data_IF_626849907981
#
_entry.id   IF_626849907981
#
_cell.length_a   1.000
_cell.length_b   1.000
_cell.length_c   1.000
_cell.angle_alpha   90.00
_cell.angle_beta   90.00
_cell.angle_gamma   90.00
#
_symmetry.space_group_name_H-M   'P 1'
#
loop_
_entity.id
_entity.type
_entity.pdbx_description
1 polymer ?
#
# COMPACT_ATOMS: atom_id res chain seq x y z
N UNK A 1 36.97 0.86 -15.42
CA UNK A 1 36.60 2.67 -15.76
C UNK A 1 36.34 3.56 -14.26
N UNK A 2 36.41 4.83 -15.16
CA UNK A 2 37.06 5.77 -13.87
C UNK A 2 35.37 6.34 -13.85
N UNK A 3 34.29 6.11 -12.77
CA UNK A 3 32.94 6.82 -12.59
C UNK A 3 32.82 8.79 -12.84
N UNK A 4 32.39 9.34 -13.49
CA UNK A 4 31.89 10.25 -13.42
C UNK A 4 31.28 11.18 -12.06
N UNK A 5 32.11 12.40 -11.81
CA UNK A 5 30.93 12.95 -10.45
C UNK A 5 30.40 14.07 -11.23
N UNK A 6 29.17 14.54 -10.15
CA UNK A 6 27.98 14.96 -10.58
C UNK A 6 28.15 16.23 -11.73
N UNK A 7 29.32 16.83 -10.70
CA UNK A 7 29.68 18.43 -10.69
C UNK A 7 28.60 19.57 -10.61
N UNK A 8 28.19 20.07 -11.97
CA UNK A 8 27.03 21.30 -12.11
C UNK A 8 26.02 20.92 -12.56
N UNK A 9 25.77 19.34 -13.27
CA UNK A 9 24.81 18.89 -13.88
C UNK A 9 23.79 18.36 -13.21
N UNK A 10 22.60 19.26 -13.17
CA UNK A 10 20.71 18.98 -12.54
C UNK A 10 19.91 18.67 -13.35
N UNK A 11 19.25 17.46 -13.27
CA UNK A 11 17.80 17.49 -13.93
C UNK A 11 16.99 18.64 -14.59
N UNK A 12 16.65 18.74 -15.46
CA UNK A 12 16.18 20.03 -16.55
C UNK A 12 14.60 19.26 -16.36
N UNK A 13 14.28 17.84 -16.68
CA UNK A 13 13.46 17.52 -16.87
C UNK A 13 13.25 16.31 -16.77
N UNK A 14 12.20 15.29 -16.11
CA UNK A 14 12.10 13.87 -16.07
C UNK A 14 11.39 13.08 -17.56
N UNK A 15 11.71 11.74 -17.83
CA UNK A 15 11.53 11.63 -19.19
C UNK A 15 10.78 11.99 -19.95
N UNK A 16 9.33 11.70 -18.80
CA UNK A 16 8.10 11.98 -19.75
C UNK A 16 7.76 13.40 -19.89
N UNK A 17 8.71 14.46 -19.59
CA UNK A 17 8.39 15.65 -19.60
C UNK A 17 9.14 16.38 -21.03
N UNK A 18 9.60 15.83 -21.45
CA UNK A 18 10.40 15.95 -22.89
C UNK A 18 9.29 15.11 -23.89
N UNK A 19 8.58 16.65 -24.51
CA UNK A 19 8.02 16.35 -25.72
C UNK A 19 8.23 16.63 -26.92
N UNK A 20 7.66 16.24 -28.16
CA UNK A 20 7.97 16.63 -29.41
C UNK A 20 7.96 18.09 -29.76
N UNK A 21 7.35 18.71 -28.70
CA UNK A 21 7.05 20.58 -29.21
C UNK A 21 8.52 20.95 -28.91
N UNK A 22 9.35 20.18 -27.81
CA UNK A 22 10.42 21.11 -27.31
C UNK A 22 12.22 20.49 -28.62
N UNK A 23 11.80 20.48 -29.72
CA UNK A 23 12.62 19.67 -30.59
C UNK A 23 13.49 20.49 -30.52
N UNK A 24 14.75 20.29 -30.49
CA UNK A 24 16.40 21.10 -30.77
C UNK A 24 16.84 21.98 -29.36
N UNK A 25 15.49 21.79 -28.36
CA UNK A 25 16.18 22.02 -27.05
C UNK A 25 16.99 21.19 -26.88
N UNK A 26 17.89 21.91 -25.53
CA UNK A 26 19.01 20.88 -24.54
C UNK A 26 18.13 20.75 -23.63
N UNK A 27 18.89 19.45 -23.04
CA UNK A 27 18.22 18.66 -21.56
C UNK A 27 18.97 18.25 -20.91
N UNK A 28 19.12 17.99 -19.36
CA UNK A 28 19.71 17.27 -18.79
C UNK A 28 18.97 16.32 -18.23
N UNK A 29 19.25 14.95 -18.27
CA UNK A 29 18.58 13.68 -17.72
C UNK A 29 19.27 13.01 -16.83
N UNK A 30 18.64 12.15 -16.31
CA UNK A 30 19.24 11.07 -15.13
C UNK A 30 18.45 10.32 -14.84
N UNK A 31 19.05 9.20 -15.14
CA UNK A 31 18.45 7.55 -14.93
C UNK A 31 19.10 6.47 -14.72
N UNK A 32 18.58 5.20 -14.73
CA UNK A 32 18.54 3.91 -14.66
C UNK A 32 19.05 3.63 -16.37
N UNK A 33 19.82 3.26 -16.73
CA UNK A 33 19.90 2.46 -18.09
C UNK A 33 19.07 1.19 -17.54
N UNK A 34 18.16 1.01 -18.68
CA UNK A 34 17.11 0.01 -18.85
C UNK A 34 17.43 -1.38 -19.61
N UNK A 35 17.67 -0.36 -20.60
CA UNK A 35 17.99 -1.19 -22.23
C UNK A 35 19.07 -0.82 -23.28
N UNK A 36 20.11 -1.45 -23.12
CA UNK A 36 21.14 -1.21 -24.57
C UNK A 36 20.99 -1.66 -25.97
N UNK A 37 20.39 -1.39 -26.76
CA UNK A 37 20.56 -2.09 -28.51
C UNK A 37 21.59 -1.40 -29.52
N UNK A 38 22.39 -2.24 -29.64
CA UNK A 38 23.45 -1.88 -30.47
C UNK A 38 23.04 -2.66 -31.84
N UNK A 39 23.06 -1.89 -32.81
CA UNK A 39 22.97 -2.30 -34.32
C UNK A 39 23.99 -1.69 -35.12
N UNK A 40 24.95 -1.75 -34.49
CA UNK A 40 26.96 -1.48 -35.28
C UNK A 40 26.79 0.19 -35.19
N UNK A 41 26.31 0.34 -36.39
CA UNK A 41 26.28 2.16 -36.87
C UNK A 41 25.59 2.84 -35.65
N UNK A 42 24.87 2.05 -34.86
CA UNK A 42 23.91 3.29 -33.93
C UNK A 42 23.67 2.14 -32.87
N UNK A 43 23.42 3.26 -31.12
CA UNK A 43 23.36 2.76 -30.49
C UNK A 43 21.78 3.14 -29.64
N UNK A 44 21.02 2.47 -29.67
CA UNK A 44 19.57 2.63 -28.46
C UNK A 44 19.90 2.66 -26.82
N UNK A 45 19.66 3.37 -25.96
CA UNK A 45 19.90 3.40 -24.72
C UNK A 45 18.22 3.91 -24.07
N UNK A 46 17.63 2.99 -23.76
CA UNK A 46 16.33 3.15 -22.61
C UNK A 46 16.88 3.71 -22.04
N UNK A 47 16.78 5.06 -21.01
CA UNK A 47 16.76 5.51 -19.91
C UNK A 47 15.59 5.85 -19.35
N UNK A 48 15.27 4.84 -18.29
CA UNK A 48 14.33 4.55 -17.06
C UNK A 48 14.56 6.02 -15.97
N UNK A 49 13.45 6.61 -15.84
CA UNK A 49 13.74 7.43 -13.70
C UNK A 49 12.22 7.02 -13.42
N UNK A 50 11.83 7.76 -12.60
CA UNK A 50 10.93 7.65 -11.85
C UNK A 50 9.52 8.05 -12.25
N UNK A 51 9.55 8.54 -13.73
CA UNK A 51 8.37 8.80 -14.44
C UNK A 51 8.38 7.96 -15.24
N UNK A 52 8.85 7.67 -16.35
CA UNK A 52 8.98 6.63 -17.15
C UNK A 52 10.09 5.99 -17.85
N UNK A 53 10.51 5.95 -19.19
CA UNK A 53 11.40 6.28 -19.87
C UNK A 53 11.73 6.92 -21.12
N UNK A 54 13.10 7.28 -21.44
CA UNK A 54 13.15 7.91 -22.93
C UNK A 54 13.89 6.72 -23.79
N UNK A 55 14.25 7.28 -25.03
CA UNK A 55 15.12 6.64 -25.83
C UNK A 55 16.39 7.48 -26.44
N UNK A 56 17.76 7.31 -25.56
CA UNK A 56 18.67 8.08 -26.08
C UNK A 56 19.45 7.47 -27.64
N UNK A 57 19.67 8.02 -28.27
CA UNK A 57 20.28 7.74 -29.54
C UNK A 57 21.40 8.08 -30.00
N UNK A 58 22.41 7.25 -29.71
CA UNK A 58 24.36 7.38 -30.27
C UNK A 58 24.14 6.87 -31.91
N UNK A 59 24.69 7.88 -32.43
CA UNK A 59 24.96 7.63 -33.69
C UNK A 59 26.54 7.66 -34.14
N UNK A 60 27.17 6.29 -34.29
CA UNK A 60 28.78 6.29 -34.88
C UNK A 60 29.17 7.61 -35.46
N UNK A 61 28.41 8.54 -36.65
CA UNK A 61 28.93 9.07 -37.57
C UNK A 61 28.86 10.62 -36.66
N UNK A 62 27.46 10.65 -36.03
CA UNK A 62 27.13 12.05 -35.50
C UNK A 62 27.74 12.46 -34.24
N UNK A 63 28.22 11.72 -33.13
CA UNK A 63 28.76 11.42 -31.74
C UNK A 63 29.63 11.94 -31.84
N UNK A 64 30.68 12.52 -30.69
CA UNK A 64 32.00 12.49 -30.02
C UNK A 64 32.90 11.13 -29.82
N UNK A 65 33.84 11.55 -30.17
CA UNK A 65 34.78 9.80 -29.65
C UNK A 65 34.31 9.37 -27.84
N UNK A 66 34.32 10.83 -27.63
CA UNK A 66 33.28 10.35 -25.53
C UNK A 66 32.17 9.39 -25.44
N UNK A 67 31.50 10.48 -26.31
CA UNK A 67 29.61 9.84 -26.07
C UNK A 67 29.67 7.95 -26.61
N UNK A 68 30.74 7.94 -27.82
CA UNK A 68 30.76 6.99 -28.34
C UNK A 68 31.56 5.50 -27.32
N UNK A 69 32.85 5.78 -26.54
CA UNK A 69 33.43 5.65 -25.62
C UNK A 69 32.49 4.85 -24.68
N UNK A 70 31.61 6.00 -23.71
CA UNK A 70 30.80 5.97 -22.68
C UNK A 70 29.59 5.08 -23.23
N UNK A 71 28.94 5.16 -24.14
CA UNK A 71 27.92 4.46 -24.76
C UNK A 71 27.91 3.31 -24.92
N UNK A 72 29.11 2.28 -25.39
CA UNK A 72 30.05 1.63 -25.87
C UNK A 72 30.14 0.38 -24.16
N UNK A 73 30.53 0.89 -23.31
CA UNK A 73 30.77 0.46 -21.99
C UNK A 73 29.10 0.76 -21.22
N UNK A 74 28.25 1.20 -21.77
CA UNK A 74 26.97 1.31 -20.75
C UNK A 74 26.57 -0.12 -20.52
N UNK A 75 26.18 -0.66 -19.58
CA UNK A 75 25.33 -1.85 -19.28
C UNK A 75 23.93 -1.69 -18.41
N UNK A 76 22.83 -2.58 -18.59
CA UNK A 76 21.52 -2.80 -17.61
C UNK A 76 22.02 -2.19 -16.06
N UNK A 77 20.96 -1.11 -15.81
CA UNK A 77 21.56 -0.32 -14.49
C UNK A 77 22.63 0.27 -14.05
N UNK A 78 23.47 1.04 -15.12
CA UNK A 78 24.17 2.09 -14.94
C UNK A 78 23.48 3.34 -14.62
N UNK A 79 23.88 3.79 -13.49
CA UNK A 79 23.63 5.11 -12.95
C UNK A 79 24.22 5.95 -14.21
N UNK A 80 23.46 7.07 -14.81
CA UNK A 80 23.85 7.86 -16.10
C UNK A 80 23.29 9.36 -15.84
N UNK A 81 23.94 10.24 -16.20
CA UNK A 81 23.65 11.97 -16.56
C UNK A 81 23.45 12.02 -17.87
N UNK A 82 22.71 12.31 -18.76
CA UNK A 82 22.77 12.58 -20.17
C UNK A 82 22.37 13.94 -20.36
N UNK A 83 23.42 15.30 -21.10
CA UNK A 83 22.76 15.88 -21.86
C UNK A 83 22.66 16.21 -23.11
N UNK A 84 21.74 16.14 -23.72
CA UNK A 84 21.51 16.16 -24.97
C UNK A 84 20.15 17.33 -25.63
N UNK A 85 20.49 17.41 -26.85
CA UNK A 85 19.05 18.01 -27.69
C UNK A 85 18.23 17.22 -28.12
N UNK A 86 16.83 17.29 -27.68
CA UNK A 86 15.60 16.65 -28.16
C UNK A 86 15.47 16.80 -29.57
N UNK A 87 15.13 15.50 -29.79
CA UNK A 87 14.75 15.48 -31.49
C UNK A 87 13.36 14.52 -31.41
N UNK A 88 12.65 15.61 -32.02
CA UNK A 88 11.31 14.82 -32.42
C UNK A 88 11.50 13.83 -33.92
N UNK A 89 11.07 12.40 -33.51
CA UNK A 89 10.92 11.57 -34.45
C UNK A 89 9.48 10.80 -34.34
N UNK A 90 9.28 9.79 -35.41
CA UNK A 90 7.80 9.27 -35.42
C UNK A 90 8.58 7.60 -35.29
N UNK A 91 9.87 7.66 -35.22
CA UNK A 91 10.08 5.88 -34.90
C UNK A 91 10.11 5.88 -33.52
N UNK A 92 9.68 6.24 -32.51
CA UNK A 92 9.53 6.19 -30.89
C UNK A 92 8.28 6.19 -30.83
N UNK A 93 7.61 5.05 -29.99
CA UNK A 93 6.08 5.77 -29.22
C UNK A 93 5.77 6.87 -28.35
N UNK A 94 7.10 7.76 -28.38
CA UNK A 94 6.48 8.62 -27.10
C UNK A 94 7.04 9.80 -28.57
N UNK A 95 7.17 9.65 -29.79
CA UNK A 95 7.27 10.97 -30.81
C UNK A 95 8.45 11.39 -30.52
N UNK A 96 9.35 11.06 -29.79
CA UNK A 96 10.78 11.64 -28.82
C UNK A 96 11.88 11.07 -29.05
N UNK A 97 13.41 11.76 -29.06
CA UNK A 97 14.42 10.86 -28.62
C UNK A 97 15.54 12.16 -27.88
N UNK A 98 16.46 11.93 -27.33
CA UNK A 98 17.57 12.22 -27.12
C UNK A 98 18.73 12.05 -27.82
N UNK A 99 19.24 13.22 -28.65
CA UNK A 99 20.75 12.79 -29.60
C UNK A 99 22.08 13.36 -28.04
N UNK A 100 22.49 12.52 -27.49
CA UNK A 100 23.61 13.17 -26.30
C UNK A 100 24.25 13.69 -27.05
N UNK A 101 24.86 15.16 -26.26
CA UNK A 101 26.17 15.57 -26.64
C UNK A 101 27.18 15.21 -25.49
N UNK A 102 26.73 14.85 -24.40
CA UNK A 102 27.79 14.33 -23.34
C UNK A 102 26.94 13.49 -22.22
N UNK A 103 27.57 12.20 -21.91
CA UNK A 103 27.29 11.63 -21.11
C UNK A 103 28.39 11.07 -19.73
N UNK A 104 27.83 11.16 -18.31
CA UNK A 104 28.15 10.84 -17.09
C UNK A 104 27.75 9.75 -17.03
N UNK A 105 28.74 8.56 -16.39
CA UNK A 105 28.43 7.38 -15.65
C UNK A 105 28.61 7.98 -14.16
N UNK A 106 28.00 7.75 -13.55
CA UNK A 106 27.56 8.15 -12.41
C UNK A 106 27.96 7.04 -11.44
N UNK A 107 27.37 5.49 -11.73
CA UNK A 107 27.56 4.44 -10.89
C UNK A 107 27.28 2.90 -12.29
N UNK A 108 28.66 1.90 -12.03
CA UNK A 108 27.92 0.63 -12.20
C UNK A 108 27.05 0.05 -11.44
N UNK A 109 27.04 -1.18 -12.38
CA UNK A 109 26.14 -2.29 -11.45
C UNK A 109 26.96 -3.71 -12.24
N UNK A 110 26.45 -4.80 -11.57
CA UNK A 110 27.33 -6.24 -11.93
C UNK A 110 26.34 -6.42 -13.62
N UNK A 111 27.15 -7.25 -13.76
CA UNK A 111 26.78 -7.58 -15.09
C UNK A 111 25.48 -8.51 -15.32
N UNK A 112 25.47 -9.75 -14.54
CA UNK A 112 24.45 -10.38 -14.11
C UNK A 112 23.53 -9.84 -13.09
N UNK A 113 22.15 -9.16 -13.18
CA UNK A 113 21.09 -8.98 -12.36
C UNK A 113 21.18 -10.07 -12.02
N UNK A 114 20.37 -10.30 -10.60
CA UNK A 114 19.69 -10.87 -9.95
C UNK A 114 18.00 -12.14 -10.30
N UNK A 115 17.82 -10.21 -10.87
CA UNK A 115 16.03 -10.25 -11.08
C UNK A 115 16.51 -9.19 -12.78
N UNK A 116 15.09 -9.94 -13.43
CA UNK A 116 15.28 -8.90 -14.88
C UNK A 116 13.99 -8.38 -14.42
N UNK A 117 14.55 -6.97 -14.09
CA UNK A 117 13.70 -5.72 -14.19
C UNK A 117 12.91 -5.11 -15.25
N UNK A 118 12.81 -5.83 -16.34
CA UNK A 118 12.03 -5.83 -17.42
C UNK A 118 10.87 -6.77 -17.28
N UNK A 119 11.11 -7.57 -16.24
CA UNK A 119 9.76 -8.73 -16.35
C UNK A 119 9.63 -9.61 -17.64
N UNK A 120 10.57 -9.49 -18.52
CA UNK A 120 10.70 -10.86 -19.21
C UNK A 120 10.79 -11.51 -19.18
N UNK A 121 11.86 -12.17 -18.02
CA UNK A 121 11.78 -13.29 -17.35
C UNK A 121 11.38 -13.10 -16.17
N UNK A 122 10.03 -14.19 -15.44
CA UNK A 122 9.13 -14.27 -14.41
C UNK A 122 10.62 -14.95 -12.77
N UNK A 123 10.54 -14.14 -12.13
CA UNK A 123 11.46 -14.62 -10.91
C UNK A 123 10.41 -14.91 -9.92
N UNK A 124 10.50 -16.48 -9.14
CA UNK A 124 9.80 -16.45 -7.88
C UNK A 124 9.66 -15.07 -7.05
N UNK A 125 8.68 -15.37 -6.00
CA UNK A 125 8.65 -14.05 -4.60
C UNK A 125 9.56 -13.53 -4.20
N UNK A 126 10.45 -14.95 -3.75
CA UNK A 126 11.63 -15.37 -2.80
C UNK A 126 12.66 -14.47 -3.38
N UNK A 127 12.85 -15.11 -4.86
CA UNK A 127 14.10 -13.98 -5.04
C UNK A 127 13.97 -12.96 -5.71
N UNK A 128 12.30 -12.26 -5.58
CA UNK A 128 12.19 -10.89 -5.82
C UNK A 128 12.41 -10.29 -4.49
N UNK A 129 12.10 -10.96 -3.53
CA UNK A 129 12.32 -10.30 -2.48
C UNK A 129 13.80 -9.72 -2.06
N UNK A 130 14.52 -10.95 -2.05
CA UNK A 130 16.20 -11.31 -1.83
C UNK A 130 16.58 -9.99 -2.40
N UNK A 131 15.88 -10.05 -3.97
CA UNK A 131 16.45 -8.79 -4.80
C UNK A 131 15.40 -7.40 -4.73
N UNK A 132 14.60 -6.91 -3.17
CA UNK A 132 13.83 -6.11 -3.54
C UNK A 132 13.98 -4.60 -3.76
N UNK A 133 15.16 -4.38 -4.00
CA UNK A 133 15.36 -2.76 -4.06
C UNK A 133 15.37 -3.28 -5.94
N UNK A 134 16.07 -4.10 -6.52
CA UNK A 134 15.46 -3.75 -8.64
C UNK A 134 14.14 -4.62 -8.45
N UNK A 135 13.19 -5.18 -7.55
CA UNK A 135 12.51 -5.35 -8.06
C UNK A 135 11.33 -4.11 -7.84
N UNK A 136 11.25 -3.41 -7.27
CA UNK A 136 10.74 -2.07 -6.99
C UNK A 136 11.23 -1.29 -8.06
N UNK A 137 12.42 -1.32 -9.26
CA UNK A 137 12.32 -0.61 -10.10
C UNK A 137 11.04 -1.14 -11.62
N UNK A 138 10.72 -2.02 -11.43
CA UNK A 138 9.96 -2.65 -12.30
C UNK A 138 8.42 -1.58 -12.41
N UNK A 139 7.70 -1.30 -13.07
CA UNK A 139 6.39 -0.46 -13.36
C UNK A 139 5.71 -0.64 -12.63
N UNK A 140 5.27 -2.04 -12.90
CA UNK A 140 4.14 -2.55 -11.73
C UNK A 140 4.20 -2.40 -10.24
N UNK A 141 5.36 -2.66 -9.66
CA UNK A 141 5.70 -2.21 -8.28
C UNK A 141 5.72 -0.77 -8.02
N UNK A 142 6.50 -0.11 -8.78
CA UNK A 142 6.25 1.33 -8.86
C UNK A 142 4.87 2.14 -8.64
N UNK A 143 3.55 1.45 -9.46
CA UNK A 143 2.43 1.83 -9.50
C UNK A 143 1.57 1.66 -8.46
N UNK A 144 2.00 0.30 -7.46
CA UNK A 144 1.11 0.14 -6.24
C UNK A 144 1.46 0.85 -5.53
N UNK A 145 2.82 1.12 -5.19
CA UNK A 145 3.43 2.13 -3.80
C UNK A 145 2.58 3.60 -4.41
N UNK A 146 2.41 4.16 -6.11
CA UNK A 146 1.88 5.14 -6.38
C UNK A 146 0.26 5.80 -5.92
N UNK A 147 -0.26 3.73 -6.45
CA UNK A 147 -1.68 3.88 -5.49
C UNK A 147 -2.05 3.96 -4.29
N UNK A 148 -1.27 3.14 -3.43
CA UNK A 148 -0.94 3.04 -2.17
C UNK A 148 -1.15 4.75 -1.23
N UNK A 149 0.23 5.45 -2.20
CA UNK A 149 -0.11 6.97 -1.66
C UNK A 149 -0.78 8.05 -1.81
N UNK A 150 -1.63 7.95 -3.10
CA UNK A 150 -3.05 8.58 -3.80
C UNK A 150 -4.01 8.19 -2.59
N UNK A 151 -3.97 6.73 -1.90
CA UNK A 151 -5.08 6.21 -1.56
C UNK A 151 -4.76 6.92 0.08
N UNK A 152 -4.02 6.58 0.70
CA UNK A 152 -3.04 7.56 2.26
C UNK A 152 -4.00 8.80 1.93
N UNK A 153 -3.49 9.35 0.93
CA UNK A 153 -3.69 10.88 1.05
C UNK A 153 -5.22 11.06 1.05
N UNK A 154 -6.29 10.33 -0.27
CA UNK A 154 -7.20 10.74 -0.14
C UNK A 154 -8.04 10.07 1.19
N UNK A 155 -7.41 9.24 1.67
CA UNK A 155 -8.01 9.11 3.23
C UNK A 155 -8.14 10.19 4.04
N UNK A 156 -6.72 10.62 4.58
CA UNK A 156 -6.42 11.91 5.28
C UNK A 156 -7.25 13.03 4.96
N UNK A 157 -7.57 13.58 3.65
CA UNK A 157 -8.29 14.82 3.00
C UNK A 157 -9.64 14.51 3.69
N UNK A 158 -9.94 13.33 3.25
CA UNK A 158 -11.53 12.96 3.59
C UNK A 158 -11.61 13.00 5.15
N UNK A 159 -10.94 12.76 6.23
CA UNK A 159 -11.18 12.87 7.26
C UNK A 159 -10.58 14.15 8.14
N UNK A 160 -9.98 15.06 6.97
CA UNK A 160 -9.62 16.36 7.46
C UNK A 160 -10.75 17.65 7.61
N UNK A 161 -11.35 17.16 5.99
CA UNK A 161 -12.81 17.83 5.85
C UNK A 161 -13.42 17.45 6.54
N UNK A 162 -13.58 16.45 7.93
CA UNK A 162 -14.64 16.50 8.38
C UNK A 162 -14.11 16.56 10.44
N UNK A 163 -12.71 17.19 10.22
CA UNK A 163 -13.06 17.58 11.43
C UNK A 163 -11.87 17.09 12.65
N UNK A 164 -11.48 15.52 11.39
CA UNK A 164 -10.59 14.86 12.63
C UNK A 164 -8.99 14.83 12.61
N UNK A 165 -8.76 14.86 13.82
CA UNK A 165 -6.89 15.18 13.61
C UNK A 165 -6.24 14.44 13.52
N UNK A 166 -4.83 13.90 13.11
CA UNK A 166 -4.23 13.10 13.27
C UNK A 166 -3.32 12.77 14.57
N UNK A 167 -3.49 12.06 14.76
CA UNK A 167 -2.39 11.39 16.53
C UNK A 167 -1.75 10.75 15.86
N UNK A 168 -0.45 10.49 17.20
CA UNK A 168 0.43 9.38 16.76
C UNK A 168 0.92 9.06 18.74
N UNK A 169 0.72 7.97 18.59
CA UNK A 169 0.31 7.48 20.03
C UNK A 169 1.38 6.06 20.36
N UNK A 170 2.18 5.82 21.41
CA UNK A 170 3.34 4.67 21.48
C UNK A 170 3.19 3.75 20.78
N UNK A 171 4.52 2.85 20.63
CA UNK A 171 4.47 1.79 19.74
C UNK A 171 5.38 0.48 20.27
N UNK A 172 5.69 1.31 21.58
CA UNK A 172 6.68 0.07 22.53
C UNK A 172 5.60 0.52 23.80
N UNK A 173 4.69 -0.83 24.31
CA UNK A 173 3.95 -0.54 25.08
C UNK A 173 4.00 -1.70 26.97
N UNK A 174 4.15 -1.39 27.57
CA UNK A 174 4.07 -1.86 28.63
C UNK A 174 3.29 -3.49 28.93
N UNK A 175 1.96 -3.55 28.25
CA UNK A 175 1.03 -4.92 28.43
C UNK A 175 0.14 -4.74 27.04
N UNK A 176 -0.72 -5.82 26.61
CA UNK A 176 -0.96 -5.95 25.67
C UNK A 176 -2.62 -5.44 25.53
N UNK A 177 -2.88 -4.94 24.30
CA UNK A 177 -3.70 -4.12 24.13
C UNK A 177 -5.04 -5.15 24.02
N UNK A 178 -4.77 -6.22 23.04
CA UNK A 178 -5.97 -7.08 22.81
C UNK A 178 -5.17 -8.51 23.26
N UNK A 179 -6.17 -9.23 24.79
CA UNK A 179 -5.62 -10.16 25.21
C UNK A 179 -5.81 -11.45 23.89
N UNK A 180 -4.67 -12.62 24.04
CA UNK A 180 -4.48 -13.20 23.67
C UNK A 180 -3.61 -13.78 22.16
N UNK A 181 -3.57 -12.55 21.62
CA UNK A 181 -2.80 -12.18 20.32
C UNK A 181 -1.27 -12.85 20.40
N UNK A 182 -0.23 -12.96 19.70
CA UNK A 182 0.86 -13.05 19.75
C UNK A 182 1.36 -11.91 19.74
N UNK A 183 2.63 -11.54 20.92
CA UNK A 183 3.45 -9.91 20.93
C UNK A 183 5.20 -9.81 20.92
N UNK A 184 5.23 -9.08 19.85
CA UNK A 184 6.76 -9.28 19.74
C UNK A 184 7.30 -8.26 21.27
N UNK A 185 8.24 -9.02 21.79
CA UNK A 185 8.59 -8.53 23.29
C UNK A 185 10.23 -8.03 22.56
N UNK A 186 10.04 -6.69 23.44
CA UNK A 186 11.39 -5.67 23.52
C UNK A 186 11.72 -5.32 25.04
N UNK A 187 13.52 -5.41 24.84
CA UNK A 187 13.77 -4.94 26.21
C UNK A 187 13.97 -3.98 26.14
N UNK A 188 12.97 -3.53 27.15
CA UNK A 188 13.28 -1.77 27.02
C UNK A 188 13.58 -1.04 28.64
N UNK A 189 15.36 -0.98 28.70
CA UNK A 189 15.68 -0.92 29.87
C UNK A 189 15.71 -1.91 30.52
N UNK A 190 15.92 -2.28 32.29
CA UNK A 190 15.64 -3.21 32.72
C UNK A 190 14.01 -3.53 32.81
N UNK A 191 13.48 -3.13 31.83
CA UNK A 191 11.79 -3.41 31.90
C UNK A 191 11.44 -4.72 30.72
N UNK A 192 10.55 -5.30 30.42
CA UNK A 192 10.05 -6.08 29.39
C UNK A 192 8.74 -4.72 28.72
N UNK A 193 8.99 -4.77 27.24
CA UNK A 193 8.07 -3.90 27.02
C UNK A 193 7.55 -5.07 25.60
N UNK A 194 6.74 -4.76 24.98
CA UNK A 194 5.90 -4.97 23.74
C UNK A 194 5.80 -3.99 22.81
N UNK A 195 6.27 -4.75 21.17
CA UNK A 195 5.48 -3.79 20.53
C UNK A 195 3.96 -3.74 20.29
N UNK A 196 3.75 -2.76 19.86
CA UNK A 196 1.89 -2.39 19.96
C UNK A 196 1.12 -3.03 18.69
N UNK A 197 -0.10 -3.90 18.99
CA UNK A 197 -0.36 -4.79 17.87
C UNK A 197 -1.76 -3.42 16.88
N UNK A 198 -2.07 -2.56 17.94
CA UNK A 198 -3.30 -1.35 17.15
C UNK A 198 -3.06 -0.52 18.25
N UNK A 199 -3.54 1.12 18.15
CA UNK A 199 -3.33 2.18 19.06
C UNK A 199 -4.48 2.22 19.96
N UNK A 200 -5.25 1.20 19.89
CA UNK A 200 -6.76 1.24 20.26
C UNK A 200 -7.09 1.58 21.75
N UNK A 201 -6.43 1.37 22.81
CA UNK A 201 -6.25 1.88 24.07
C UNK A 201 -5.85 3.52 24.13
N UNK A 202 -4.81 3.95 23.26
CA UNK A 202 -4.49 5.16 22.81
C UNK A 202 -5.57 6.21 22.42
N UNK A 203 -6.66 5.29 20.77
CA UNK A 203 -7.11 6.75 20.66
C UNK A 203 -8.44 6.56 21.29
N UNK A 204 -8.79 5.63 22.57
CA UNK A 204 -9.74 5.59 23.01
C UNK A 204 -9.82 6.70 23.86
N UNK A 205 -8.57 7.10 24.60
CA UNK A 205 -8.13 8.06 25.27
C UNK A 205 -8.18 9.42 24.90
N UNK A 206 -7.91 9.59 23.74
CA UNK A 206 -7.49 10.94 23.02
C UNK A 206 -8.72 11.61 22.80
N UNK A 207 -9.97 10.74 22.23
CA UNK A 207 -11.52 11.48 22.41
C UNK A 207 -11.71 12.01 23.08
N UNK A 208 -11.47 11.67 24.37
CA UNK A 208 -11.99 12.25 25.32
C UNK A 208 -11.50 13.98 25.53
N UNK A 209 -10.59 14.55 24.49
CA UNK A 209 -10.68 15.93 24.61
C UNK A 209 -10.38 16.24 23.49
N UNK A 210 -10.09 15.41 22.09
CA UNK A 210 -10.41 15.94 21.05
C UNK A 210 -11.56 15.54 19.79
N UNK A 211 -12.33 15.00 20.74
CA UNK A 211 -13.77 13.66 20.02
C UNK A 211 -13.35 13.48 18.45
N UNK A 212 -12.49 13.47 17.77
CA UNK A 212 -12.42 12.71 16.38
C UNK A 212 -10.71 12.72 16.57
N UNK A 213 -10.64 11.65 16.14
CA UNK A 213 -9.20 11.43 16.04
C UNK A 213 -8.76 10.06 15.11
N UNK A 214 -7.44 10.31 13.76
CA UNK A 214 -7.01 9.24 13.53
C UNK A 214 -5.97 8.87 13.52
N UNK A 215 -5.06 7.92 12.97
CA UNK A 215 -3.65 7.46 13.00
C UNK A 215 -3.59 6.92 12.06
N UNK A 216 -2.51 6.85 11.22
CA UNK A 216 -1.94 5.89 10.23
C UNK A 216 -0.53 5.61 10.28
N UNK A 217 0.05 4.66 10.93
CA UNK A 217 1.07 3.83 11.42
C UNK A 217 1.40 2.58 11.62
N UNK A 218 2.48 1.84 11.64
CA UNK A 218 3.19 0.77 11.52
C UNK A 218 2.42 -0.04 13.16
N UNK A 219 2.16 -1.26 13.10
CA UNK A 219 1.79 -2.46 13.65
C UNK A 219 1.88 -3.46 13.86
N UNK A 220 2.12 -4.44 14.68
CA UNK A 220 3.06 -5.32 15.36
C UNK A 220 1.93 -6.77 15.30
N UNK A 221 2.49 -7.52 15.00
CA UNK A 221 1.59 -9.29 15.43
C UNK A 221 2.27 -10.02 15.19
N UNK A 222 3.03 -10.91 16.26
CA UNK A 222 4.00 -11.87 16.16
C UNK A 222 3.04 -13.25 15.97
N UNK A 223 2.18 -13.14 14.83
CA UNK A 223 1.36 -14.55 14.29
C UNK A 223 2.21 -14.82 13.59
N UNK A 224 2.42 -16.62 13.66
CA UNK A 224 2.82 -17.52 12.60
C UNK A 224 2.38 -17.98 11.77
N UNK A 225 1.52 -17.25 11.58
CA UNK A 225 0.41 -17.30 10.02
C UNK A 225 0.38 -16.90 8.96
N UNK A 226 1.34 -18.06 8.21
CA UNK A 226 2.19 -17.81 6.61
C UNK A 226 1.30 -17.73 5.36
N UNK A 227 -0.21 -16.98 5.66
CA UNK A 227 -1.29 -16.76 4.95
C UNK A 227 -0.68 -15.89 3.76
N UNK A 228 -1.24 -15.67 2.94
CA UNK A 228 -1.09 -14.42 1.58
C UNK A 228 -1.96 -12.68 2.28
N UNK A 229 -2.18 -12.71 3.47
CA UNK A 229 -3.32 -11.66 3.88
C UNK A 229 -2.64 -11.15 5.50
N UNK A 230 -1.53 -11.56 5.91
CA UNK A 230 -1.01 -11.77 7.22
C UNK A 230 0.87 -11.00 6.90
N UNK A 231 0.95 -9.74 7.63
CA UNK A 231 2.06 -9.75 7.86
C UNK A 231 2.33 -9.90 8.91
N UNK A 232 3.69 -9.83 10.04
CA UNK A 232 4.09 -9.30 11.26
C UNK A 232 4.01 -7.97 11.25
N UNK A 233 4.57 -6.87 10.38
CA UNK A 233 4.47 -5.80 10.46
C UNK A 233 3.69 -4.96 9.32
N UNK A 234 2.96 -4.35 9.40
CA UNK A 234 1.95 -3.64 8.86
C UNK A 234 1.15 -2.30 9.73
N UNK A 235 0.79 -1.63 8.27
CA UNK A 235 0.46 -0.24 8.21
C UNK A 235 -0.92 -0.19 8.72
N UNK A 236 -1.29 0.26 10.12
CA UNK A 236 -2.93 0.42 10.12
C UNK A 236 -3.26 1.67 9.81
N UNK A 237 -5.01 2.22 9.52
CA UNK A 237 -5.53 3.17 9.59
C UNK A 237 -6.43 3.33 10.54
N UNK A 238 -6.34 3.82 11.61
CA UNK A 238 -6.92 3.76 13.15
C UNK A 238 -7.83 5.06 13.13
N UNK A 239 -9.41 4.83 13.74
CA UNK A 239 -10.00 5.78 13.86
C UNK A 239 -10.97 5.54 14.77
N UNK A 240 -10.96 6.97 15.64
CA UNK A 240 -11.76 6.65 17.04
C UNK A 240 -12.51 8.01 16.89
N UNK A 241 -13.72 8.24 17.14
CA UNK A 241 -14.87 9.29 17.15
C UNK A 241 -15.39 9.16 18.64
N UNK A 242 -15.63 10.17 19.38
CA UNK A 242 -16.77 10.37 20.57
C UNK A 242 -18.26 10.54 20.37
N UNK A 243 -19.21 10.35 20.62
CA UNK A 243 -20.42 10.51 20.76
C UNK A 243 -20.72 9.76 19.34
N UNK A 244 -20.23 8.77 19.31
CA UNK A 244 -20.80 8.00 17.86
C UNK A 244 -21.17 6.29 18.27
N UNK A 245 -21.85 5.58 17.84
CA UNK A 245 -22.14 4.60 17.89
C UNK A 245 -21.59 3.76 16.28
N UNK A 246 -21.79 2.26 16.23
CA UNK A 246 -20.95 1.53 15.41
C UNK A 246 -22.11 1.87 13.67
N UNK A 247 -23.25 2.13 14.03
CA UNK A 247 -23.61 2.59 12.69
C UNK A 247 -23.10 3.87 11.83
N UNK A 248 -22.79 4.62 12.96
CA UNK A 248 -22.37 6.39 12.72
C UNK A 248 -21.18 6.39 12.12
N UNK A 249 -20.23 5.05 12.58
CA UNK A 249 -19.01 4.81 12.58
C UNK A 249 -18.64 3.91 10.64
N UNK A 250 -19.74 3.00 10.94
CA UNK A 250 -19.84 2.06 9.53
C UNK A 250 -20.02 3.45 8.12
N UNK A 251 -21.13 4.09 8.49
CA UNK A 251 -21.61 5.07 7.40
C UNK A 251 -20.20 6.28 6.88
N UNK A 252 -19.77 6.13 8.19
CA UNK A 252 -17.93 7.06 7.98
C UNK A 252 -17.70 6.34 6.80
N UNK A 253 -17.29 5.00 7.34
CA UNK A 253 -16.38 4.09 6.53
C UNK A 253 -16.64 3.98 5.16
N UNK A 254 -18.10 4.06 4.97
CA UNK A 254 -18.55 3.23 3.74
C UNK A 254 -18.56 4.72 2.47
N UNK A 255 -18.39 5.68 3.28
CA UNK A 255 -18.64 7.04 2.54
C UNK A 255 -17.14 7.02 1.79
N UNK A 256 -15.77 6.97 2.98
CA UNK A 256 -14.21 6.95 3.43
C UNK A 256 -13.85 6.00 1.72
N UNK A 257 -14.41 4.59 2.04
CA UNK A 257 -14.27 3.96 0.88
C UNK A 257 -14.65 3.99 -0.45
N UNK A 258 -15.93 4.83 -0.36
CA UNK A 258 -16.60 5.40 -2.00
C UNK A 258 -15.51 6.88 -2.23
N UNK A 259 -15.25 7.48 -1.41
CA UNK A 259 -14.54 8.60 -2.05
C UNK A 259 -12.89 8.35 -2.19
N UNK A 260 -11.68 6.98 -1.79
CA UNK A 260 -10.86 6.46 -1.84
C UNK A 260 -10.92 6.12 -3.43
N UNK A 261 -11.95 5.22 -3.64
CA UNK A 261 -12.36 4.67 -4.73
C UNK A 261 -12.52 5.49 -6.10
N UNK A 262 -12.92 6.65 -5.70
CA UNK A 262 -13.29 7.75 -6.61
C UNK A 262 -11.88 8.02 -6.97
N UNK A 263 -11.19 8.99 -6.21
CA UNK A 263 -10.09 9.63 -5.77
C UNK A 263 -8.87 8.58 -6.99
N UNK A 264 -8.54 7.73 -6.37
CA UNK A 264 -7.46 6.40 -6.86
C UNK A 264 -7.81 6.99 -8.76
N UNK A 265 -9.34 6.17 -8.88
CA UNK A 265 -9.60 6.10 -10.23
C UNK A 265 -9.44 7.64 -11.12
N UNK A 266 -9.65 8.30 -10.26
CA UNK A 266 -9.43 9.71 -11.29
C UNK A 266 -7.71 10.28 -11.37
N UNK A 267 -6.85 9.68 -10.24
CA UNK A 267 -5.51 10.44 -10.23
C UNK A 267 -4.62 9.32 -10.43
N UNK A 268 -5.10 7.89 -10.60
CA UNK A 268 -3.79 6.78 -10.67
C UNK A 268 -4.24 6.01 -12.21
N UNK A 269 -5.12 6.81 -13.29
CA UNK A 269 -5.23 6.00 -14.46
C UNK A 269 -4.23 5.33 -14.82
N UNK A 270 -2.75 5.89 -14.91
CA UNK A 270 -2.02 5.18 -15.45
C UNK A 270 -1.30 4.12 -14.93
N UNK A 271 -1.25 4.09 -13.71
CA UNK A 271 -0.97 2.92 -12.33
C UNK A 271 -1.91 1.84 -12.49
N UNK A 272 -3.12 2.00 -12.98
CA UNK A 272 -4.22 1.29 -13.00
C UNK A 272 -4.64 0.63 -14.19
N UNK A 273 -3.97 0.96 -15.23
CA UNK A 273 -3.52 0.75 -16.78
C UNK A 273 -2.57 -0.05 -16.99
N UNK A 274 -1.20 0.25 -15.77
CA UNK A 274 0.12 -0.88 -15.54
C UNK A 274 -0.18 -2.10 -15.38
N UNK A 275 -1.20 -1.98 -14.29
CA UNK A 275 -1.62 -3.15 -13.68
C UNK A 275 -2.16 -4.33 -13.85
N UNK A 276 -2.96 -3.06 -15.08
CA UNK A 276 -4.14 -4.06 -15.67
C UNK A 276 -4.98 -4.04 -15.03
N UNK A 277 -5.38 -3.77 -14.10
CA UNK A 277 -6.57 -3.42 -13.17
C UNK A 277 -7.62 -1.98 -13.09
N UNK A 278 -8.77 -2.55 -13.03
CA UNK A 278 -9.94 -1.83 -12.76
C UNK A 278 -10.38 -1.36 -11.51
N UNK A 279 -10.62 0.09 -11.00
CA UNK A 279 -11.49 -0.48 -9.36
C UNK A 279 -12.58 0.24 -9.80
N UNK A 280 -13.97 -0.92 -9.09
CA UNK A 280 -14.61 0.01 -9.06
C UNK A 280 -15.20 0.44 -8.17
N UNK A 281 -15.97 1.83 -8.18
CA UNK A 281 -16.53 2.64 -7.34
C UNK A 281 -17.69 2.14 -6.63
N UNK A 282 -17.59 1.62 -5.08
CA UNK A 282 -19.27 1.02 -4.83
C UNK A 282 -19.67 1.90 -4.34
N UNK A 283 -20.95 1.60 -4.69
CA UNK A 283 -22.35 2.55 -4.03
C UNK A 283 -22.50 2.50 -2.89
N UNK A 284 -22.98 3.45 -2.32
CA UNK A 284 -23.28 3.10 -0.49
C UNK A 284 -25.22 3.72 -0.53
N UNK A 285 -25.62 2.91 0.69
CA UNK A 285 -24.92 2.32 1.92
C UNK A 285 -24.14 0.60 1.63
N UNK A 286 -23.36 0.23 2.10
CA UNK A 286 -23.14 -1.06 1.80
C UNK A 286 -23.87 -2.00 2.38
N UNK A 287 -24.19 -3.11 2.16
CA UNK A 287 -25.00 -4.84 2.28
C UNK A 287 -24.65 -4.60 4.16
N UNK A 288 -25.60 -4.76 5.08
CA UNK A 288 -25.13 -5.13 6.01
C UNK A 288 -25.78 -6.21 6.62
N UNK A 289 -24.77 -7.29 6.34
CA UNK A 289 -25.61 -8.83 7.31
C UNK A 289 -24.85 -8.79 8.42
N UNK A 290 -26.21 -9.83 9.17
CA UNK A 290 -25.73 -10.19 10.35
C UNK A 290 -25.25 -11.16 10.53
N UNK A 291 -24.30 -11.53 11.55
CA UNK A 291 -23.73 -12.97 11.60
C UNK A 291 -24.53 -14.03 11.55
N UNK A 292 -25.74 -13.69 12.02
CA UNK A 292 -26.93 -15.13 11.72
C UNK A 292 -27.59 -15.35 10.15
N UNK A 293 -27.66 -14.37 9.88
CA UNK A 293 -28.14 -14.50 8.30
C UNK A 293 -26.64 -14.74 7.42
N UNK A 294 -25.67 -14.32 7.92
CA UNK A 294 -24.21 -15.40 6.82
C UNK A 294 -24.20 -16.60 7.16
N UNK A 295 -24.30 -17.19 8.74
CA UNK A 295 -24.66 -18.42 8.92
C UNK A 295 -25.77 -19.10 8.00
N UNK A 296 -26.64 -18.49 8.27
CA UNK A 296 -28.16 -19.32 6.89
C UNK A 296 -27.64 -19.27 5.82
N UNK A 297 -26.68 -18.98 5.11
CA UNK A 297 -26.22 -18.22 3.87
C UNK A 297 -25.17 -19.32 3.37
N UNK A 298 -24.23 -19.41 4.76
CA UNK A 298 -23.36 -20.51 4.28
C UNK A 298 -24.10 -21.80 5.05
N UNK A 299 -24.73 -22.04 5.36
CA UNK A 299 -25.52 -23.70 5.58
C UNK A 299 -26.25 -23.93 4.20
N UNK A 300 -27.06 -22.96 4.00
CA UNK A 300 -26.96 -23.17 2.13
C UNK A 300 -26.45 -23.54 1.18
N UNK A 301 -24.97 -23.50 1.35
CA UNK A 301 -24.33 -23.49 0.90
C UNK A 301 -23.39 -25.20 1.00
N UNK A 302 -23.88 -25.91 2.13
CA UNK A 302 -23.82 -27.04 2.93
C UNK A 302 -22.60 -27.18 3.81
N UNK A 303 -22.00 -25.27 4.20
CA UNK A 303 -21.04 -25.54 5.46
C UNK A 303 -21.94 -24.99 6.38
N UNK A 304 -21.75 -25.86 7.56
CA UNK A 304 -22.08 -25.55 8.54
C UNK A 304 -20.93 -25.08 9.87
N UNK A 305 -21.18 -23.71 10.35
CA UNK A 305 -20.20 -23.35 11.22
C UNK A 305 -21.22 -23.36 12.67
N UNK A 306 -20.50 -23.74 13.98
CA UNK A 306 -21.26 -23.76 14.74
C UNK A 306 -21.29 -22.09 15.63
N UNK A 307 -22.45 -21.30 16.10
CA UNK A 307 -22.95 -20.27 16.68
C UNK A 307 -22.15 -19.88 17.63
N UNK A 308 -21.18 -19.01 17.59
CA UNK A 308 -20.53 -18.29 18.72
C UNK A 308 -19.56 -18.75 17.95
N UNK A 309 -18.60 -19.23 17.13
CA UNK A 309 -17.34 -19.60 16.42
C UNK A 309 -17.10 -18.31 15.24
N UNK A 310 -15.72 -17.83 15.08
CA UNK A 310 -15.10 -16.91 13.77
C UNK A 310 -15.68 -18.14 12.55
N UNK A 311 -15.54 -17.79 11.73
CA UNK A 311 -15.71 -17.83 10.17
C UNK A 311 -14.38 -18.59 9.97
N UNK A 312 -13.96 -19.21 9.30
CA UNK A 312 -13.18 -19.76 8.90
C UNK A 312 -12.59 -19.20 7.41
N UNK A 313 -11.34 -19.14 7.06
CA UNK A 313 -10.72 -18.49 5.29
C UNK A 313 -11.72 -19.16 4.41
N UNK A 314 -11.73 -20.72 4.25
CA UNK A 314 -12.56 -21.16 3.28
C UNK A 314 -13.92 -20.92 3.08
N UNK A 315 -14.85 -20.61 4.29
CA UNK A 315 -16.04 -20.24 4.24
C UNK A 315 -16.09 -18.77 3.81
N UNK A 316 -14.99 -17.63 4.43
CA UNK A 316 -15.38 -16.21 4.28
C UNK A 316 -15.19 -16.43 2.30
N UNK A 317 -13.95 -17.36 1.61
CA UNK A 317 -14.22 -17.49 0.77
C UNK A 317 -15.22 -18.21 -0.48
N UNK A 318 -16.13 -18.51 0.14
CA UNK A 318 -17.68 -18.78 -0.28
C UNK A 318 -18.43 -17.96 -0.60
N UNK A 319 -18.25 -16.92 1.25
CA UNK A 319 -18.94 -15.77 1.30
C UNK A 319 -18.55 -15.05 0.06
N UNK A 320 -17.55 -14.61 -0.01
CA UNK A 320 -17.17 -13.69 -1.36
C UNK A 320 -17.39 -13.83 -3.04
N UNK A 321 -17.46 -15.28 -2.84
CA UNK A 321 -18.31 -15.36 -4.21
C UNK A 321 -20.03 -14.74 -4.21
N UNK A 322 -20.42 -14.98 -2.91
CA UNK A 322 -22.13 -14.55 -2.92
C UNK A 322 -22.19 -13.26 -2.78
N UNK A 323 -21.48 -12.37 -2.41
CA UNK A 323 -21.04 -10.86 -2.05
C UNK A 323 -19.57 -10.07 -2.78
N UNK A 324 -19.28 -10.58 -4.41
CA UNK A 324 -18.38 -9.95 -5.05
C UNK A 324 -18.41 -8.09 -4.74
N UNK A 325 -18.98 -7.83 -3.57
CA UNK A 325 -18.77 -6.38 -3.72
C UNK A 325 -17.91 -5.93 -2.08
N UNK A 326 -18.59 -4.94 -1.63
CA UNK A 326 -18.18 -4.54 -0.31
C UNK A 326 -19.49 -4.39 1.20
N UNK A 327 -19.59 -5.42 2.11
CA UNK A 327 -20.62 -5.39 2.64
C UNK A 327 -19.84 -5.69 3.84
N UNK A 328 -20.82 -5.19 5.15
CA UNK A 328 -20.48 -5.15 6.41
C UNK A 328 -21.06 -6.60 7.25
N UNK A 329 -20.75 -7.40 8.21
CA UNK A 329 -21.11 -8.33 8.82
C UNK A 329 -21.04 -7.68 10.17
N UNK A 330 -22.52 -7.59 10.75
CA UNK A 330 -22.72 -6.74 12.09
C UNK A 330 -23.10 -7.99 12.91
N UNK A 331 -23.42 -7.76 14.10
CA UNK A 331 -23.83 -8.35 15.30
C UNK A 331 -22.95 -9.99 15.63
N UNK A 332 -21.93 -9.48 15.93
CA UNK A 332 -21.28 -10.93 16.42
C UNK A 332 -21.28 -10.86 17.56
N UNK A 333 -21.64 -12.47 17.76
CA UNK A 333 -21.24 -13.07 19.22
C UNK A 333 -20.38 -11.94 20.18
N UNK A 334 -21.25 -11.87 20.70
CA UNK A 334 -19.89 -11.33 22.36
C UNK A 334 -18.50 -11.66 22.96
N UNK A 335 -19.03 -12.86 22.85
CA UNK A 335 -17.61 -14.04 22.91
C UNK A 335 -16.92 -13.72 22.01
N UNK A 336 -16.99 -13.59 20.45
CA UNK A 336 -16.24 -13.88 19.56
C UNK A 336 -15.02 -12.07 19.30
N UNK A 337 -15.61 -11.30 19.76
CA UNK A 337 -15.16 -9.67 19.95
C UNK A 337 -14.53 -9.66 21.23
N UNK A 338 -13.34 -8.28 20.95
CA UNK A 338 -12.99 -8.15 22.02
C UNK A 338 -13.61 -7.57 23.17
N UNK A 339 -12.82 -7.26 24.43
CA UNK A 339 -13.32 -7.02 25.87
C UNK A 339 -14.19 -5.58 25.48
N UNK A 340 -13.76 -4.88 25.38
CA UNK A 340 -14.23 -3.66 25.07
C UNK A 340 -15.20 -2.56 23.79
N UNK A 341 -15.56 -4.15 23.08
CA UNK A 341 -16.41 -3.57 22.50
C UNK A 341 -18.63 -3.77 23.06
N UNK A 342 -19.02 -2.73 22.91
CA UNK A 342 -20.40 -2.81 23.63
C UNK A 342 -21.20 -4.17 23.31
N UNK A 343 -21.60 -4.48 24.30
CA UNK A 343 -23.07 -5.80 24.08
C UNK A 343 -24.14 -4.77 23.80
N UNK A 344 -25.09 -5.68 22.50
CA UNK A 344 -26.19 -5.32 22.12
C UNK A 344 -27.33 -5.02 23.73
N UNK A 345 -28.27 -3.74 23.56
CA UNK A 345 -29.06 -3.62 24.64
C UNK A 345 -30.56 -4.63 25.27
N UNK A 346 -30.24 -4.93 23.39
CA UNK A 346 -31.51 -6.19 23.21
C UNK A 346 -31.31 -7.60 23.45
N UNK A 347 -29.90 -7.15 22.88
CA UNK A 347 -29.43 -9.05 23.13
C UNK A 347 -28.35 -9.08 23.53
N UNK A 348 -27.93 -9.32 25.06
CA UNK A 348 -26.48 -9.07 25.23
C UNK A 348 -25.65 -10.02 24.99
N UNK A 349 -26.01 -11.63 24.20
CA UNK A 349 -25.03 -12.62 23.93
C UNK A 349 -24.39 -11.56 22.41
N UNK A 350 -24.97 -10.83 22.06
CA UNK A 350 -24.23 -10.06 20.66
C UNK A 350 -23.93 -8.78 20.84
N UNK A 351 -22.96 -8.34 19.92
CA UNK A 351 -22.57 -6.90 20.78
C UNK A 351 -22.23 -6.25 19.55
N UNK A 352 -22.40 -4.67 19.07
CA UNK A 352 -22.39 -3.85 18.46
C UNK A 352 -20.73 -3.68 17.19
N UNK A 353 -20.58 -4.76 17.40
CA UNK A 353 -19.10 -5.56 16.65
C UNK A 353 -19.46 -5.24 15.07
N UNK A 354 -18.67 -5.22 14.33
CA UNK A 354 -18.43 -4.97 13.18
C UNK A 354 -17.34 -5.21 11.98
N UNK A 355 -17.44 -6.01 10.72
CA UNK A 355 -16.12 -6.19 10.05
C UNK A 355 -16.69 -5.86 8.52
N UNK A 356 -15.78 -4.83 8.06
CA UNK A 356 -15.88 -4.61 7.20
C UNK A 356 -15.32 -5.79 5.51
N UNK A 357 -16.12 -6.30 4.86
CA UNK A 357 -15.56 -7.37 4.28
C UNK A 357 -15.15 -6.63 2.44
N UNK A 358 -14.09 -7.08 1.85
CA UNK A 358 -14.06 -7.14 0.50
C UNK A 358 -14.03 -8.58 -0.18
N UNK A 359 -15.37 -9.06 -0.75
CA UNK A 359 -15.21 -10.67 -1.15
C UNK A 359 -15.33 -10.57 -0.16
N UNK A 360 -14.05 -11.91 0.45
CA UNK A 360 -13.12 -12.77 1.44
C UNK A 360 -12.93 -11.98 2.29
N UNK A 361 -12.07 -10.76 1.93
CA UNK A 361 -10.73 -9.97 2.73
C UNK A 361 -11.80 -9.36 3.58
N UNK A 362 -11.28 -10.10 5.09
CA UNK A 362 -11.77 -8.66 5.82
C UNK A 362 -10.87 -7.54 5.72
N UNK A 363 -11.69 -6.38 5.48
CA UNK A 363 -10.31 -4.82 5.38
C UNK A 363 -10.31 -4.12 6.49
N UNK A 364 -11.47 -3.69 7.73
CA UNK A 364 -11.55 -3.12 8.61
C UNK A 364 -12.29 -4.35 9.92
N UNK A 365 -12.11 -3.93 11.12
CA UNK A 365 -12.92 -4.55 12.04
C UNK A 365 -13.31 -2.90 13.28
N UNK A 366 -14.79 -3.23 13.41
CA UNK A 366 -15.02 -1.76 14.33
C UNK A 366 -16.01 -2.45 15.06
N UNK A 367 -16.74 -1.40 16.02
CA UNK A 367 -17.62 -0.84 16.47
C UNK A 367 -17.70 0.03 17.62
N UNK A 368 -19.03 0.30 18.49
CA UNK A 368 -19.05 0.62 19.71
C UNK A 368 -18.31 0.35 21.09
N UNK A 369 -17.60 1.15 21.44
CA UNK A 369 -17.20 0.53 22.71
C UNK A 369 -17.52 0.94 24.25
N UNK A 370 -17.39 0.18 25.15
CA UNK A 370 -18.01 0.54 26.31
C UNK A 370 -17.19 1.52 27.36
N UNK A 371 -18.76 2.23 27.21
CA UNK A 371 -18.19 3.54 28.30
C UNK A 371 -18.36 3.10 29.78
N UNK A 372 -19.16 1.97 30.35
CA UNK A 372 -18.90 1.96 31.74
C UNK A 372 -18.00 1.46 32.11
N UNK A 373 -17.05 2.00 32.95
CA UNK A 373 -16.03 0.92 33.77
C UNK A 373 -16.35 -0.16 34.40
N UNK A 374 -17.62 -0.36 35.00
CA UNK A 374 -17.62 -1.81 35.56
C UNK A 374 -18.02 -2.39 34.52
N UNK A 375 -18.70 -2.51 33.44
CA UNK A 375 -18.81 -3.24 32.52
C UNK A 375 -17.30 -3.54 31.90
N UNK A 376 -16.66 -2.59 31.75
CA UNK A 376 -15.16 -2.93 31.32
C UNK A 376 -14.45 -4.00 31.80
N UNK A 377 -14.53 -3.88 33.69
CA UNK A 377 -14.36 -4.64 34.41
C UNK A 377 -14.28 -6.13 33.94
N UNK A 378 -15.58 -6.58 33.94
CA UNK A 378 -16.47 -7.41 33.86
C UNK A 378 -16.21 -8.36 32.75
N UNK A 379 -15.88 -7.57 31.81
CA UNK A 379 -15.49 -7.66 30.06
C UNK A 379 -14.43 -8.51 30.38
N UNK A 380 -13.15 -7.68 30.95
CA UNK A 380 -11.99 -8.23 30.94
C UNK A 380 -11.75 -9.55 32.20
N UNK A 381 -12.15 -9.48 32.88
CA UNK A 381 -12.58 -10.56 33.71
C UNK A 381 -12.74 -12.15 32.79
N UNK A 382 -13.97 -11.93 32.11
CA UNK A 382 -14.71 -12.39 30.94
C UNK A 382 -13.54 -13.59 30.18
N UNK A 383 -12.60 -12.71 29.70
CA UNK A 383 -11.63 -12.73 28.77
C UNK A 383 -10.36 -13.43 29.35
N UNK A 384 -10.43 -13.94 31.14
CA UNK A 384 -9.19 -13.57 31.50
C UNK A 384 -8.10 -12.55 31.47
N UNK A 385 -8.71 -11.93 31.85
CA UNK A 385 -7.90 -10.80 31.65
C UNK A 385 -7.65 -9.96 33.11
N UNK A 386 -6.46 -9.59 33.67
CA UNK A 386 -6.66 -8.56 35.39
C UNK A 386 -7.06 -7.21 35.06
N UNK A 387 -7.76 -7.05 35.37
CA UNK A 387 -8.47 -5.24 35.26
C UNK A 387 -7.29 -4.16 35.71
#
# INVERSE_FOLDING_TARGET
>A
MKLDTLGDWRRTHYSVDVKPEMDGEEVTLFGWVQEVRDLGGIRFIILQDREGTIQITVSQKNSSKEVLAKSEALQKRYSIGVKGNVNKTTMTPRGVEIIPKEIKILSTATIQLPIDITGKTPASLETRLDARALDLCREENKAIFKVQHVAVNAIRDFLFERGFIEVHTPRIIASATEGGAALFSVNYFDKKAFLAQSPQLYKEQLVMSLERVFEVGPFFRAEESHTRRHLSEFVSIDIEQAFADAEDVMQLLEQLIQHVCKTVNEKCQKELSTLKYKVEVPEVPFKRLTYEEVLRELKKKGADVPWGEDIPTPLLRTLGKLHPYFYFITDWPRQTKAFYIQPKEDNPELCEGFDLMWRWIELVSGGTRIASKELLIERLREKGLNP
#
